data_IF_981210540145
#
_entry.id   IF_981210540145
#
_cell.length_a   1.000
_cell.length_b   1.000
_cell.length_c   1.000
_cell.angle_alpha   90.00
_cell.angle_beta   90.00
_cell.angle_gamma   90.00
#
_symmetry.space_group_name_H-M   'P 1'
#
loop_
_entity.id
_entity.type
_entity.pdbx_description
1 polymer ?
#
# COMPACT_ATOMS: atom_id res chain seq x y z
N UNK A 1 -20.93 5.42 20.24
CA UNK A 1 -21.61 4.34 19.43
C UNK A 1 -22.68 5.06 18.49
N UNK A 2 -22.63 5.05 17.44
CA UNK A 2 -22.90 5.72 15.84
C UNK A 2 -22.64 6.81 15.82
N UNK A 3 -21.37 7.23 15.08
CA UNK A 3 -21.51 8.09 14.15
C UNK A 3 -21.25 7.26 12.76
N UNK A 4 -21.42 6.30 12.45
CA UNK A 4 -20.29 5.70 11.41
C UNK A 4 -21.13 5.16 10.15
N UNK A 5 -22.56 5.30 10.15
CA UNK A 5 -23.50 4.73 8.90
C UNK A 5 -24.10 5.33 8.94
N UNK A 6 -24.91 6.64 8.72
CA UNK A 6 -25.04 7.84 8.38
C UNK A 6 -24.05 7.94 6.61
N UNK A 7 -23.91 6.85 5.98
CA UNK A 7 -23.68 7.13 4.83
C UNK A 7 -24.61 8.28 3.40
N UNK A 8 -24.23 9.26 3.63
CA UNK A 8 -24.84 10.20 2.36
C UNK A 8 -25.22 9.59 1.45
N UNK A 9 -26.29 9.20 1.32
CA UNK A 9 -27.32 9.23 -0.03
C UNK A 9 -27.21 10.21 -1.18
N UNK A 10 -26.08 11.12 -0.76
CA UNK A 10 -25.76 11.92 -1.61
C UNK A 10 -25.01 11.77 -2.49
N UNK A 11 -23.67 11.01 -2.29
CA UNK A 11 -22.58 10.41 -3.65
C UNK A 11 -23.13 10.71 -4.94
N UNK A 12 -22.48 11.04 -6.28
CA UNK A 12 -23.36 11.17 -6.95
C UNK A 12 -22.62 10.14 -7.20
N UNK A 13 -23.49 9.52 -8.45
CA UNK A 13 -23.15 8.09 -9.12
C UNK A 13 -22.23 8.13 -10.07
N UNK A 14 -20.65 7.69 -9.72
CA UNK A 14 -19.45 8.21 -10.43
C UNK A 14 -18.35 7.80 -10.09
N UNK A 15 -17.23 7.87 -10.72
CA UNK A 15 -16.12 7.04 -10.50
C UNK A 15 -14.76 7.72 -10.57
N UNK A 16 -14.30 8.24 -9.11
CA UNK A 16 -13.12 8.71 -8.67
C UNK A 16 -11.73 7.97 -9.25
N UNK A 17 -10.74 8.35 -10.01
CA UNK A 17 -9.55 7.38 -10.25
C UNK A 17 -8.94 8.42 -9.58
N UNK A 18 -7.96 7.71 -8.49
CA UNK A 18 -6.63 8.39 -7.33
C UNK A 18 -5.41 8.09 -8.54
N UNK A 19 -4.67 8.96 -8.59
CA UNK A 19 -3.19 9.06 -9.13
C UNK A 19 -2.30 9.59 -8.15
N UNK A 20 -1.39 8.67 -7.49
CA UNK A 20 -0.27 9.45 -6.78
C UNK A 20 0.66 10.00 -7.84
N UNK A 21 1.34 10.71 -7.83
CA UNK A 21 2.23 11.24 -8.78
C UNK A 21 3.59 11.58 -8.01
N UNK A 22 4.81 11.53 -8.11
CA UNK A 22 5.95 11.53 -7.69
C UNK A 22 7.47 11.40 -8.86
N UNK A 23 7.32 12.74 -9.47
CA UNK A 23 8.95 13.24 -10.94
C UNK A 23 8.27 11.93 -11.60
N UNK A 24 6.87 12.77 -12.67
CA UNK A 24 6.30 11.77 -13.43
C UNK A 24 6.14 12.86 -14.73
N UNK A 25 6.27 13.80 -14.86
CA UNK A 25 6.40 14.68 -15.75
C UNK A 25 6.27 14.73 -17.22
N UNK A 26 7.07 13.45 -17.61
CA UNK A 26 7.29 12.68 -19.07
C UNK A 26 5.98 11.96 -19.60
N UNK A 27 5.83 11.45 -18.58
CA UNK A 27 4.63 10.49 -19.08
C UNK A 27 2.89 10.98 -18.66
N UNK A 28 2.84 11.79 -18.13
CA UNK A 28 1.42 12.72 -17.16
C UNK A 28 0.42 12.80 -18.44
N UNK A 29 0.69 13.61 -19.59
CA UNK A 29 -0.07 14.28 -20.67
C UNK A 29 -0.79 13.24 -20.99
N UNK A 30 0.15 12.48 -21.45
CA UNK A 30 -0.36 11.25 -22.40
C UNK A 30 -0.91 9.99 -21.54
N UNK A 31 -0.92 10.12 -20.37
CA UNK A 31 -1.63 8.94 -19.37
C UNK A 31 -3.63 9.86 -19.30
N UNK A 32 -3.39 11.57 -19.06
CA UNK A 32 -4.65 11.86 -19.38
C UNK A 32 -5.83 11.78 -20.43
N UNK A 33 -4.71 11.97 -21.84
CA UNK A 33 -5.38 11.70 -22.98
C UNK A 33 -6.11 10.37 -22.81
N UNK A 34 -5.29 9.23 -22.78
CA UNK A 34 -5.90 7.97 -22.72
C UNK A 34 -7.13 7.93 -21.35
N UNK A 35 -6.89 8.50 -19.95
CA UNK A 35 -8.19 8.24 -19.43
C UNK A 35 -8.94 9.23 -20.21
N UNK A 36 -9.10 10.67 -20.42
CA UNK A 36 -10.17 11.15 -20.68
C UNK A 36 -10.66 10.51 -22.05
N UNK A 37 -10.23 9.32 -23.19
CA UNK A 37 -10.76 8.21 -23.59
C UNK A 37 -11.80 7.43 -23.25
N UNK A 38 -11.17 6.97 -22.02
CA UNK A 38 -11.65 5.86 -21.76
C UNK A 38 -13.08 6.72 -20.80
N UNK A 39 -12.72 7.68 -20.30
CA UNK A 39 -14.06 8.80 -19.08
C UNK A 39 -15.33 8.51 -20.94
N UNK A 40 -14.65 9.16 -21.71
CA UNK A 40 -16.37 9.67 -22.66
C UNK A 40 -16.90 8.09 -22.86
N UNK A 41 -16.17 7.38 -23.65
CA UNK A 41 -16.33 5.71 -23.10
C UNK A 41 -17.45 5.31 -22.21
N UNK A 42 -17.08 5.65 -21.00
CA UNK A 42 -18.20 5.20 -20.14
C UNK A 42 -18.89 6.23 -19.34
N UNK A 43 -18.57 7.25 -19.64
CA UNK A 43 -20.02 8.14 -20.12
C UNK A 43 -20.91 8.12 -20.76
N UNK A 44 -21.09 7.53 -21.94
CA UNK A 44 -21.67 7.15 -22.78
C UNK A 44 -21.85 5.84 -22.94
N UNK A 45 -21.60 5.15 -21.97
CA UNK A 45 -21.73 3.45 -22.05
C UNK A 45 -22.87 3.09 -20.59
N UNK A 46 -22.08 3.83 -19.79
CA UNK A 46 -22.59 3.68 -18.56
C UNK A 46 -23.15 4.65 -17.41
N UNK A 47 -22.85 5.59 -18.46
CA UNK A 47 -24.08 7.36 -17.40
C UNK A 47 -23.03 7.51 -16.47
N UNK A 48 -21.66 7.29 -16.01
CA UNK A 48 -20.86 7.39 -15.08
C UNK A 48 -20.09 8.56 -15.14
N UNK A 49 -20.21 9.49 -14.75
CA UNK A 49 -19.59 10.63 -14.32
C UNK A 49 -18.01 10.51 -13.60
N UNK A 50 -17.09 10.86 -14.20
CA UNK A 50 -16.07 10.54 -14.20
C UNK A 50 -15.16 11.67 -13.54
N UNK A 51 -13.92 11.50 -12.66
CA UNK A 51 -13.28 12.23 -12.18
C UNK A 51 -11.45 11.99 -11.97
N UNK A 52 -10.44 12.65 -11.99
CA UNK A 52 -9.54 12.30 -11.77
C UNK A 52 -8.96 13.09 -10.88
N UNK A 53 -8.06 12.29 -9.70
CA UNK A 53 -7.75 13.02 -8.71
C UNK A 53 -6.25 12.70 -8.77
N UNK A 54 -4.97 13.93 -9.29
CA UNK A 54 -3.97 14.12 -9.07
C UNK A 54 -3.47 14.15 -7.77
N UNK A 55 -2.50 13.17 -7.14
CA UNK A 55 -1.74 13.41 -6.17
C UNK A 55 -0.45 13.70 -6.26
N UNK A 56 0.10 14.82 -6.00
CA UNK A 56 1.78 15.17 -6.24
C UNK A 56 2.68 14.85 -5.00
N UNK A 57 3.25 13.96 -4.71
CA UNK A 57 3.78 13.81 -3.46
C UNK A 57 4.97 14.47 -3.53
N UNK A 58 5.17 15.77 -3.25
CA UNK A 58 6.05 16.52 -3.61
C UNK A 58 7.29 16.54 -4.21
N UNK A 59 6.72 16.11 -5.82
CA UNK A 59 7.65 16.36 -6.82
C UNK A 59 8.54 17.58 -7.38
N UNK A 60 9.70 17.29 -7.56
CA UNK A 60 10.77 18.06 -7.65
C UNK A 60 11.08 18.85 -9.22
N UNK A 61 10.36 17.89 -10.30
CA UNK A 61 10.29 18.08 -11.76
C UNK A 61 9.19 19.33 -11.86
N UNK A 62 8.75 19.32 -13.05
CA UNK A 62 7.56 19.82 -13.83
C UNK A 62 5.89 19.06 -13.66
N UNK A 63 6.27 18.05 -12.88
CA UNK A 63 5.05 16.97 -12.64
C UNK A 63 4.07 18.13 -12.32
N UNK A 64 3.98 18.83 -11.20
CA UNK A 64 2.73 19.59 -10.75
C UNK A 64 2.22 20.56 -11.11
N UNK A 65 3.16 21.83 -12.08
CA UNK A 65 2.61 22.35 -13.48
C UNK A 65 2.60 21.58 -14.33
N UNK A 66 2.42 20.69 -14.98
CA UNK A 66 1.77 20.00 -15.97
C UNK A 66 0.20 19.56 -15.50
N UNK A 67 0.37 18.70 -14.07
CA UNK A 67 -1.01 18.25 -13.82
C UNK A 67 -1.92 19.59 -13.43
N UNK A 68 -1.51 20.98 -13.31
CA UNK A 68 -2.50 21.87 -12.97
C UNK A 68 -2.53 22.16 -14.44
N UNK A 69 -2.32 22.04 -15.28
CA UNK A 69 -2.40 22.72 -16.56
C UNK A 69 -3.15 21.76 -17.45
N UNK A 70 -3.62 20.38 -17.17
CA UNK A 70 -4.20 19.10 -17.93
C UNK A 70 -5.92 20.20 -17.80
N UNK A 71 -6.17 19.88 -19.50
CA UNK A 71 -7.68 20.26 -19.30
C UNK A 71 -8.80 19.38 -18.66
N UNK A 72 -9.89 19.75 -18.64
CA UNK A 72 -11.11 19.20 -17.81
C UNK A 72 -12.29 18.98 -19.04
N UNK A 73 -11.65 18.87 -20.06
CA UNK A 73 -12.73 18.15 -20.97
C UNK A 73 -13.83 16.88 -21.11
N UNK A 74 -13.52 16.01 -20.59
CA UNK A 74 -13.92 14.93 -20.58
C UNK A 74 -14.56 14.17 -18.99
N UNK A 75 -13.32 14.65 -18.13
CA UNK A 75 -13.61 14.40 -16.59
C UNK A 75 -13.04 15.50 -16.23
N UNK A 76 -13.77 15.62 -14.59
CA UNK A 76 -13.09 16.88 -13.66
C UNK A 76 -11.89 16.11 -13.40
N UNK A 77 -10.81 17.50 -13.25
CA UNK A 77 -9.67 17.01 -12.61
C UNK A 77 -9.68 18.04 -11.15
N UNK A 78 -8.96 16.90 -10.62
CA UNK A 78 -8.27 17.58 -8.98
C UNK A 78 -6.91 17.34 -9.01
N UNK A 79 -6.31 18.63 -8.40
CA UNK A 79 -4.84 18.32 -8.28
C UNK A 79 -4.50 18.44 -6.65
N UNK A 80 -3.99 17.42 -5.93
CA UNK A 80 -3.79 17.56 -4.18
C UNK A 80 -2.13 17.75 -4.16
N UNK A 81 -1.52 19.15 -4.11
CA UNK A 81 -0.10 18.92 -4.12
C UNK A 81 0.04 18.94 -2.33
N UNK A 82 0.93 17.60 -1.87
CA UNK A 82 1.35 17.34 -0.55
C UNK A 82 2.45 18.71 -0.56
N UNK A 83 2.90 18.77 0.99
CA UNK A 83 3.64 19.65 1.38
C UNK A 83 4.95 19.41 1.53
N UNK A 84 5.39 17.63 1.22
CA UNK A 84 6.16 17.26 1.18
C UNK A 84 6.14 15.64 0.66
N UNK A 85 7.02 14.58 -0.06
CA UNK A 85 7.14 13.76 -0.16
C UNK A 85 6.98 13.14 1.36
N UNK A 86 5.88 12.35 1.90
CA UNK A 86 5.38 11.32 2.24
C UNK A 86 5.10 9.83 2.29
N UNK A 87 5.33 9.53 0.56
CA UNK A 87 5.53 8.41 0.12
C UNK A 87 3.97 7.91 -0.43
N UNK A 88 4.25 7.01 -1.18
CA UNK A 88 2.64 6.55 -2.10
C UNK A 88 1.68 6.20 -1.23
N UNK A 89 1.86 5.46 0.07
CA UNK A 89 0.47 5.22 0.50
C UNK A 89 0.29 6.23 1.08
N UNK A 90 0.57 7.27 2.05
CA UNK A 90 -0.40 8.99 2.09
C UNK A 90 -0.67 9.55 0.91
N UNK A 91 -0.22 9.14 -0.40
CA UNK A 91 -0.78 9.86 -1.79
C UNK A 91 -2.20 9.71 -1.72
N UNK A 92 -2.09 8.40 -1.57
CA UNK A 92 -3.38 7.01 -2.27
C UNK A 92 -4.22 7.28 -0.71
N UNK A 93 -4.04 7.89 0.12
CA UNK A 93 -4.88 7.95 1.41
C UNK A 93 -5.40 9.78 1.08
N UNK A 94 -4.46 10.56 0.57
CA UNK A 94 -5.07 11.77 0.31
C UNK A 94 -5.94 11.96 -0.80
N UNK A 95 -5.82 11.19 -1.80
CA UNK A 95 -6.74 11.00 -2.91
C UNK A 95 -8.34 10.09 -2.65
N UNK A 96 -7.82 9.42 -1.81
CA UNK A 96 -9.25 8.63 -1.29
C UNK A 96 -10.08 10.04 -0.16
N UNK A 97 -9.14 10.53 0.45
CA UNK A 97 -10.28 11.52 1.10
C UNK A 97 -10.59 12.74 0.60
N UNK A 98 -9.78 13.30 -0.81
CA UNK A 98 -10.72 14.20 -1.48
C UNK A 98 -11.56 13.89 -2.73
N UNK A 99 -11.52 12.20 -3.06
CA UNK A 99 -12.51 11.80 -4.12
C UNK A 99 -13.97 12.07 -3.66
N UNK A 100 -14.23 12.70 -4.63
CA UNK A 100 -15.84 13.32 -4.29
C UNK A 100 -16.91 12.40 -4.81
N UNK A 101 -16.32 10.59 -5.77
CA UNK A 101 -17.83 10.29 -6.23
C UNK A 101 -17.47 8.92 -5.15
N UNK A 102 -18.32 8.08 -5.03
CA UNK A 102 -18.57 6.99 -4.31
C UNK A 102 -17.67 6.05 -4.51
N UNK A 103 -17.74 5.29 -5.81
CA UNK A 103 -16.23 4.44 -5.99
C UNK A 103 -15.19 5.00 -6.11
N UNK A 104 -14.32 4.57 -6.07
CA UNK A 104 -12.81 5.26 -6.38
C UNK A 104 -11.94 3.87 -7.23
N UNK A 105 -11.12 4.30 -7.91
CA UNK A 105 -10.15 3.79 -8.64
C UNK A 105 -8.82 3.69 -8.22
N UNK A 106 -8.01 3.18 -7.77
CA UNK A 106 -6.48 3.56 -7.51
C UNK A 106 -5.70 2.79 -9.04
N UNK A 107 -4.71 3.81 -9.53
CA UNK A 107 -4.17 3.91 -10.57
C UNK A 107 -2.44 4.35 -10.09
N UNK A 108 -1.56 3.66 -10.75
CA UNK A 108 -0.29 4.68 -10.68
C UNK A 108 0.01 5.03 -12.14
N UNK A 109 0.65 6.15 -11.84
CA UNK A 109 1.15 7.54 -12.98
C UNK A 109 2.27 6.84 -13.48
N UNK A 110 2.78 6.30 -13.85
CA UNK A 110 4.26 5.38 -14.42
C UNK A 110 3.86 4.71 -15.45
N UNK A 111 2.09 4.75 -16.32
CA UNK A 111 1.77 4.28 -17.50
C UNK A 111 1.64 2.58 -17.73
N UNK A 112 2.15 2.32 -16.47
CA UNK A 112 2.23 0.65 -16.80
C UNK A 112 0.65 -0.11 -16.63
N UNK A 113 -0.56 0.77 -16.50
CA UNK A 113 -1.80 0.62 -16.39
C UNK A 113 -2.16 0.96 -17.44
N UNK A 114 -2.89 0.07 -18.22
CA UNK A 114 -3.45 0.37 -19.27
C UNK A 114 -5.30 1.24 -18.99
N UNK A 115 -5.25 2.28 -19.32
CA UNK A 115 -6.54 2.62 -18.99
C UNK A 115 -8.14 2.05 -19.81
N UNK A 116 -7.68 1.21 -20.44
CA UNK A 116 -8.23 0.57 -21.13
C UNK A 116 -9.48 -0.55 -20.43
N UNK A 117 -8.31 -0.99 -19.40
CA UNK A 117 -8.71 -2.12 -18.36
C UNK A 117 -10.01 -0.95 -17.23
N UNK A 118 -10.09 -0.02 -17.35
CA UNK A 118 -11.00 0.81 -16.35
C UNK A 118 -12.66 0.10 -16.46
N UNK A 119 -12.39 -0.17 -18.07
CA UNK A 119 -14.36 -0.50 -18.83
C UNK A 119 -14.08 -2.01 -18.00
N UNK A 120 -13.31 -2.87 -18.24
CA UNK A 120 -13.77 -4.27 -17.57
C UNK A 120 -13.83 -4.15 -15.99
N UNK A 121 -13.16 -3.47 -14.85
CA UNK A 121 -12.77 -3.29 -13.84
C UNK A 121 -14.74 -2.88 -13.32
N UNK A 122 -15.03 -1.53 -14.00
CA UNK A 122 -16.00 -0.96 -13.98
C UNK A 122 -17.61 -1.78 -14.25
N UNK A 123 -17.49 -2.84 -14.96
CA UNK A 123 -18.16 -4.16 -15.42
C UNK A 123 -18.29 -5.03 -14.26
N UNK A 124 -17.54 -5.30 -13.55
CA UNK A 124 -17.12 -6.37 -12.81
C UNK A 124 -17.88 -5.77 -11.44
N UNK A 125 -17.60 -4.12 -11.21
CA UNK A 125 -18.47 -3.58 -10.04
C UNK A 125 -19.98 -3.22 -10.22
N UNK A 126 -20.27 -3.00 -11.49
CA UNK A 126 -21.30 -2.70 -11.77
C UNK A 126 -22.44 -3.88 -11.88
N UNK A 127 -22.26 -4.73 -12.79
CA UNK A 127 -22.75 -5.65 -13.36
C UNK A 127 -22.34 -6.95 -12.51
N UNK A 128 -21.30 -7.21 -12.51
CA UNK A 128 -21.13 -8.67 -11.15
C UNK A 128 -21.08 -8.10 -9.64
N UNK A 129 -21.46 -7.25 -9.40
CA UNK A 129 -21.83 -6.50 -7.94
C UNK A 129 -20.61 -6.99 -6.91
N UNK A 130 -19.28 -6.49 -7.44
CA UNK A 130 -18.19 -6.93 -7.00
C UNK A 130 -18.01 -5.76 -6.20
N UNK A 131 -17.23 -5.69 -4.61
CA UNK A 131 -17.14 -4.61 -3.78
C UNK A 131 -15.25 -3.96 -4.16
N UNK A 132 -14.56 -5.13 -4.17
CA UNK A 132 -13.13 -4.72 -4.93
C UNK A 132 -12.59 -5.86 -5.87
N UNK A 133 -12.10 -4.82 -6.54
CA UNK A 133 -11.80 -5.46 -8.21
C UNK A 133 -10.30 -5.21 -8.52
N UNK A 134 -9.58 -5.80 -8.12
CA UNK A 134 -8.09 -5.65 -8.00
C UNK A 134 -6.96 -6.45 -9.26
N UNK A 135 -6.47 -5.99 -9.94
CA UNK A 135 -5.38 -6.49 -11.23
C UNK A 135 -4.33 -7.05 -10.89
N UNK A 136 -3.87 -8.53 -10.80
CA UNK A 136 -2.82 -9.50 -11.19
C UNK A 136 -2.22 -9.41 -12.35
N UNK A 137 -0.88 -9.17 -12.16
CA UNK A 137 0.28 -9.57 -13.36
C UNK A 137 -0.02 -11.31 -13.91
N UNK A 138 -0.35 -11.36 -14.93
CA UNK A 138 -0.59 -12.47 -15.07
C UNK A 138 0.62 -13.42 -15.36
N UNK A 139 1.74 -13.08 -15.57
CA UNK A 139 3.06 -13.84 -15.99
C UNK A 139 4.21 -12.86 -15.48
N UNK A 140 5.18 -13.61 -14.76
CA UNK A 140 6.51 -13.19 -14.18
C UNK A 140 7.07 -13.70 -15.18
N UNK A 141 7.23 -13.83 -16.50
CA UNK A 141 8.29 -13.83 -17.17
C UNK A 141 9.23 -13.45 -16.93
N UNK A 142 10.52 -14.07 -16.81
CA UNK A 142 11.97 -13.05 -16.45
C UNK A 142 12.07 -12.42 -15.58
N UNK A 143 11.50 -13.13 -14.25
CA UNK A 143 11.80 -12.87 -12.49
C UNK A 143 12.99 -13.74 -12.31
N UNK A 144 14.28 -13.28 -12.04
CA UNK A 144 15.13 -14.24 -11.82
C UNK A 144 14.56 -14.82 -10.24
N UNK A 145 14.94 -16.51 -10.00
CA UNK A 145 14.82 -16.82 -9.35
C UNK A 145 14.61 -16.50 -8.17
N UNK A 146 15.86 -15.72 -7.39
CA UNK A 146 15.98 -15.35 -6.21
C UNK A 146 15.14 -14.66 -5.58
N UNK A 147 14.33 -12.92 -6.78
CA UNK A 147 13.45 -12.81 -6.53
C UNK A 147 12.27 -13.44 -6.10
N UNK A 148 11.48 -14.43 -6.95
CA UNK A 148 9.96 -15.49 -7.57
C UNK A 148 10.42 -15.83 -5.91
N UNK A 149 11.37 -16.52 -5.25
CA UNK A 149 11.89 -17.41 -4.11
C UNK A 149 11.15 -16.63 -2.71
N UNK A 150 12.25 -15.26 -2.38
CA UNK A 150 12.05 -14.11 -1.88
C UNK A 150 10.55 -13.43 -2.00
N UNK A 151 9.71 -12.91 -2.78
CA UNK A 151 8.13 -12.57 -2.77
C UNK A 151 7.61 -13.58 -2.15
N UNK A 152 7.81 -15.07 -2.54
CA UNK A 152 6.89 -16.24 -2.30
C UNK A 152 7.67 -16.16 -0.43
N UNK A 153 8.32 -16.40 -0.15
CA UNK A 153 8.75 -16.40 1.41
C UNK A 153 8.62 -15.20 2.01
N UNK A 154 8.09 -14.21 1.88
CA UNK A 154 8.12 -12.88 2.11
C UNK A 154 6.43 -13.20 2.29
N UNK A 155 5.62 -12.94 1.17
CA UNK A 155 4.00 -13.46 1.25
C UNK A 155 3.53 -14.80 2.49
N UNK A 156 4.29 -15.64 2.61
CA UNK A 156 3.97 -16.85 3.15
C UNK A 156 4.45 -16.18 4.55
N UNK A 157 5.54 -15.38 5.39
CA UNK A 157 5.67 -15.20 6.13
C UNK A 157 4.45 -14.02 7.02
N UNK A 158 4.07 -13.12 5.86
CA UNK A 158 3.00 -12.07 5.97
C UNK A 158 1.72 -12.92 6.51
N UNK A 159 1.38 -13.83 5.61
CA UNK A 159 -0.18 -14.80 5.78
C UNK A 159 0.37 -15.54 7.07
N UNK A 160 1.39 -15.86 7.76
CA UNK A 160 0.77 -16.72 8.71
C UNK A 160 0.67 -16.35 9.97
N UNK A 161 -0.12 -17.02 10.43
CA UNK A 161 -1.35 -16.42 11.64
C UNK A 161 -2.29 -15.20 10.97
N UNK A 162 -2.42 -15.29 10.26
CA UNK A 162 -3.27 -14.16 9.49
C UNK A 162 -4.57 -14.71 8.96
N UNK A 163 -5.68 -14.16 9.51
CA UNK A 163 -7.18 -14.79 9.33
C UNK A 163 -7.48 -14.69 8.07
N UNK A 164 -6.54 -13.17 7.01
CA UNK A 164 -7.35 -12.75 6.06
C UNK A 164 -5.87 -12.66 5.80
N UNK A 165 -5.76 -13.23 4.14
CA UNK A 165 -5.10 -13.86 3.89
C UNK A 165 -4.18 -12.16 2.48
N UNK A 166 -3.26 -11.70 2.09
CA UNK A 166 -2.93 -10.88 1.29
C UNK A 166 -2.57 -11.80 -0.16
N UNK A 167 -3.49 -11.68 -0.95
CA UNK A 167 -2.68 -12.13 -2.27
C UNK A 167 -1.42 -11.62 -2.67
N UNK A 168 -0.61 -12.64 -3.35
CA UNK A 168 0.70 -12.04 -3.09
C UNK A 168 1.11 -11.54 -5.02
N UNK A 169 0.03 -11.36 -5.69
CA UNK A 169 0.35 -10.94 -6.59
C UNK A 169 -0.35 -9.46 -6.86
N UNK A 170 -1.64 -9.26 -6.04
CA UNK A 170 -2.18 -8.16 -6.02
C UNK A 170 -1.81 -6.35 -6.40
N UNK A 171 -1.96 -6.37 -7.28
CA UNK A 171 -1.71 -4.39 -7.82
C UNK A 171 -2.14 -3.29 -7.06
N UNK A 172 -1.54 -2.94 -7.54
CA UNK A 172 -2.06 -1.26 -7.10
C UNK A 172 -3.33 -0.89 -7.66
N UNK A 173 -3.20 -1.24 -8.75
CA UNK A 173 -4.44 -0.82 -9.76
C UNK A 173 -5.82 -1.62 -9.43
N UNK A 174 -6.48 -1.10 -8.56
CA UNK A 174 -8.03 -1.62 -8.08
C UNK A 174 -8.74 -0.30 -8.05
N UNK A 175 -10.28 -1.28 -8.16
CA UNK A 175 -11.56 -0.01 -8.17
C UNK A 175 -12.61 -1.30 -7.21
N UNK A 176 -12.41 0.80 -6.32
CA UNK A 176 -13.65 0.36 -4.86
C UNK A 176 -14.98 0.20 -5.01
N UNK A 177 -15.96 -0.11 -4.93
CA UNK A 177 -16.93 0.46 -4.90
C UNK A 177 -17.27 1.18 -3.43
N UNK A 178 -18.63 1.18 -4.03
CA UNK A 178 -19.04 2.31 -2.61
C UNK A 178 -18.59 2.66 -0.93
N UNK A 179 -19.28 1.21 -0.95
CA UNK A 179 -19.41 0.72 0.21
C UNK A 179 -18.32 0.05 0.90
N UNK A 180 -16.59 -0.22 -0.13
CA UNK A 180 -15.30 -0.61 0.06
C UNK A 180 -15.08 1.08 0.21
N UNK A 181 -14.74 1.54 -0.30
CA UNK A 181 -13.66 2.86 -0.39
C UNK A 181 -14.45 3.70 1.27
N UNK A 182 -15.88 3.78 0.97
CA UNK A 182 -15.98 4.12 2.94
C UNK A 182 -15.05 3.21 4.32
N UNK A 183 -15.62 1.91 3.57
CA UNK A 183 -14.85 0.83 5.11
C UNK A 183 -13.54 1.88 4.68
N UNK A 184 -12.80 1.74 3.82
CA UNK A 184 -11.35 2.01 3.76
C UNK A 184 -10.83 3.69 4.49
N UNK A 185 -11.84 4.32 3.63
CA UNK A 185 -11.63 5.58 4.74
C UNK A 185 -11.45 5.79 5.84
N UNK A 186 -12.87 4.74 6.61
CA UNK A 186 -12.78 5.08 8.20
C UNK A 186 -11.65 4.28 8.90
N UNK A 187 -10.94 3.87 8.71
CA UNK A 187 -10.18 2.93 8.90
C UNK A 187 -9.19 4.19 9.50
N UNK A 188 -8.78 4.00 10.70
CA UNK A 188 -7.85 5.06 11.47
C UNK A 188 -6.37 4.69 11.16
N UNK A 189 -6.06 3.57 11.17
CA UNK A 189 -4.39 3.13 10.80
C UNK A 189 -3.82 4.50 10.34
N UNK A 190 -2.37 4.68 10.94
CA UNK A 190 -1.78 5.44 9.61
C UNK A 190 -0.21 5.25 9.42
N UNK A 191 -0.55 3.75 9.60
CA UNK A 191 0.96 2.95 9.09
C UNK A 191 0.15 1.86 8.21
N UNK A 192 -0.61 2.99 6.61
CA UNK A 192 -1.22 2.24 5.77
C UNK A 192 -0.69 1.24 4.62
N UNK A 193 -1.20 0.46 4.23
CA UNK A 193 -0.70 -0.19 3.34
C UNK A 193 -2.14 -1.14 2.09
N UNK A 194 -2.04 0.20 1.54
CA UNK A 194 -3.74 -0.37 0.65
C UNK A 194 -4.23 -1.86 0.35
N UNK A 195 -2.89 -2.82 -0.30
CA UNK A 195 -3.45 -3.66 -0.72
C UNK A 195 -3.57 -4.59 0.63
N UNK A 196 -3.63 -4.57 1.81
CA UNK A 196 -3.32 -5.05 3.11
C UNK A 196 -5.28 -4.75 3.53
N UNK A 197 -5.12 -3.99 3.65
CA UNK A 197 -6.35 -2.47 4.16
C UNK A 197 -7.51 -3.28 3.20
N UNK A 198 -7.48 -3.45 1.89
CA UNK A 198 -8.11 -3.67 0.99
C UNK A 198 -8.62 -5.15 1.28
N UNK A 199 -7.53 -5.84 1.51
CA UNK A 199 -8.07 -7.26 1.67
C UNK A 199 -8.61 -7.60 3.06
N UNK A 200 -8.33 -6.94 3.66
CA UNK A 200 -8.58 -6.70 5.24
C UNK A 200 -10.71 -6.44 5.32
N UNK A 201 -10.79 -5.50 4.68
CA UNK A 201 -12.52 -4.87 4.77
C UNK A 201 -13.22 -6.33 4.38
N UNK A 202 -12.91 -7.25 3.71
CA UNK A 202 -13.47 -8.81 3.55
C UNK A 202 -15.01 -8.62 2.85
N UNK A 203 -14.78 -7.66 2.14
CA UNK A 203 -15.93 -7.12 0.91
C UNK A 203 -15.72 -8.63 -0.18
N UNK A 204 -16.54 -8.17 -1.08
CA UNK A 204 -16.67 -9.29 -2.12
C UNK A 204 -15.63 -9.02 -3.29
N UNK A 205 -14.82 -9.50 -3.71
CA UNK A 205 -13.60 -9.60 -4.14
C UNK A 205 -13.27 -10.50 -5.19
N UNK A 206 -12.71 -9.84 -6.48
CA UNK A 206 -12.55 -10.27 -7.85
C UNK A 206 -10.98 -9.62 -8.14
N UNK A 207 -10.47 -10.56 -8.74
CA UNK A 207 -9.52 -10.83 -9.49
C UNK A 207 -8.76 -10.57 -10.96
N UNK A 208 -8.84 -10.20 -11.73
CA UNK A 208 -8.31 -9.54 -12.66
C UNK A 208 -6.84 -9.48 -13.95
N UNK A 209 -6.95 -10.78 -14.23
CA UNK A 209 -5.60 -10.89 -14.92
C UNK A 209 -5.07 -10.09 -16.04
N UNK A 210 -4.22 -9.15 -15.77
CA UNK A 210 -3.47 -8.39 -16.91
C UNK A 210 -1.86 -8.62 -17.61
N UNK A 211 -1.87 -8.34 -18.62
CA UNK A 211 -0.31 -7.98 -18.84
C UNK A 211 -0.51 -6.70 -18.73
N UNK A 212 1.09 -6.59 -18.22
CA UNK A 212 1.64 -4.79 -18.59
C UNK A 212 1.93 -4.06 -19.03
N UNK A 213 1.93 -3.28 -19.55
CA UNK A 213 2.02 -2.42 -20.84
C UNK A 213 3.59 -2.35 -20.39
N UNK A 214 4.58 -2.13 -21.48
CA UNK A 214 6.14 -1.72 -21.35
C UNK A 214 5.89 -0.89 -20.83
N UNK A 215 7.18 -0.04 -19.86
CA UNK A 215 7.11 1.05 -18.71
C UNK A 215 7.43 2.32 -20.31
N UNK A 216 6.66 2.99 -20.30
CA UNK A 216 6.94 4.11 -21.28
C UNK A 216 8.50 4.72 -20.89
N UNK A 217 8.62 5.25 -20.04
CA UNK A 217 9.99 5.81 -18.83
C UNK A 217 10.09 5.35 -17.49
N UNK A 218 11.58 5.57 -17.45
CA UNK A 218 12.14 4.68 -16.04
C UNK A 218 12.69 3.82 -15.26
N UNK A 219 13.97 3.51 -14.89
CA UNK A 219 14.48 2.33 -14.40
C UNK A 219 14.03 1.99 -13.18
N UNK A 220 13.97 0.34 -12.40
CA UNK A 220 14.15 0.60 -11.35
C UNK A 220 14.90 0.73 -10.00
N UNK A 221 14.62 1.83 -9.32
CA UNK A 221 15.36 2.12 -8.55
C UNK A 221 15.67 1.36 -7.30
N UNK A 222 14.72 0.10 -7.11
CA UNK A 222 14.93 -0.69 -5.85
C UNK A 222 16.13 -1.87 -5.77
N UNK A 223 17.17 -1.05 -5.25
CA UNK A 223 18.24 -1.95 -4.55
C UNK A 223 17.62 -3.44 -3.69
N UNK A 224 18.44 -4.34 -3.61
CA UNK A 224 18.39 -5.45 -2.68
C UNK A 224 18.02 -4.73 -1.07
N UNK A 225 19.24 -3.74 -0.74
CA UNK A 225 18.77 -3.14 0.78
C UNK A 225 17.51 -2.68 0.51
N UNK A 226 17.00 -1.87 -0.31
CA UNK A 226 15.57 -1.00 -0.29
C UNK A 226 14.62 -2.21 -0.72
N UNK A 227 14.81 -3.56 -1.16
CA UNK A 227 13.73 -4.45 -0.95
C UNK A 227 13.71 -4.88 0.25
N UNK A 228 14.93 -5.35 1.06
CA UNK A 228 14.78 -6.07 2.33
C UNK A 228 14.37 -5.14 3.87
N UNK A 229 14.75 -3.59 3.35
CA UNK A 229 13.50 -2.87 4.58
C UNK A 229 12.43 -2.74 4.34
N UNK A 230 11.67 -2.59 3.03
CA UNK A 230 10.58 -2.53 2.89
C UNK A 230 9.73 -4.13 3.14
N UNK A 231 10.54 -4.69 2.97
CA UNK A 231 10.04 -6.55 3.41
C UNK A 231 10.02 -6.63 5.23
N UNK A 232 10.78 -5.88 5.28
CA UNK A 232 11.06 -5.73 7.07
C UNK A 232 9.55 -5.03 7.34
N UNK A 233 9.95 -4.03 7.07
CA UNK A 233 8.57 -2.68 7.50
C UNK A 233 7.09 -3.80 6.70
N UNK A 234 7.33 -4.01 5.68
CA UNK A 234 5.99 -4.39 5.46
C UNK A 234 5.31 -5.93 6.23
N UNK A 235 6.17 -6.55 6.92
CA UNK A 235 6.08 -7.67 7.69
C UNK A 235 5.85 -7.60 8.87
N UNK A 236 6.39 -6.24 9.80
CA UNK A 236 6.39 -6.06 10.72
C UNK A 236 5.02 -5.17 11.15
N UNK A 237 4.61 -4.86 10.07
CA UNK A 237 3.50 -3.42 10.25
C UNK A 237 2.06 -4.54 10.22
N UNK A 238 2.00 -5.52 9.44
CA UNK A 238 1.19 -6.23 9.59
C UNK A 238 1.33 -8.25 9.70
N UNK A 239 1.62 -8.46 9.99
CA UNK A 239 2.83 -9.19 10.94
C UNK A 239 2.80 -9.52 11.69
N UNK A 240 2.57 -10.75 13.10
CA UNK A 240 3.20 -11.05 14.17
C UNK A 240 4.37 -11.80 14.23
N UNK A 241 4.42 -12.32 12.81
CA UNK A 241 4.95 -13.78 12.67
C UNK A 241 6.52 -13.80 12.95
N UNK A 242 7.04 -11.85 13.07
CA UNK A 242 8.54 -12.01 13.36
C UNK A 242 8.31 -11.86 14.75
N UNK A 243 7.79 -11.96 15.38
CA UNK A 243 7.78 -11.83 17.18
C UNK A 243 7.30 -13.52 17.45
N UNK A 244 6.21 -14.27 16.45
CA UNK A 244 6.11 -15.66 16.98
C UNK A 244 7.57 -16.29 17.00
N UNK A 245 8.43 -15.83 15.84
CA UNK A 245 9.28 -16.57 15.40
C UNK A 245 10.85 -16.23 16.51
N UNK A 246 10.64 -15.25 16.53
CA UNK A 246 11.24 -14.93 17.95
C UNK A 246 11.19 -15.74 18.90
N UNK A 247 9.98 -16.06 19.53
CA UNK A 247 9.54 -16.29 20.69
C UNK A 247 10.12 -18.31 20.18
N UNK A 248 9.42 -18.49 19.15
CA UNK A 248 9.82 -20.16 18.95
C UNK A 248 11.50 -20.58 18.92
N UNK A 249 12.06 -19.49 18.62
CA UNK A 249 13.75 -19.68 18.88
C UNK A 249 14.00 -19.92 20.19
N UNK A 250 13.46 -18.87 21.06
CA UNK A 250 13.76 -18.78 22.62
C UNK A 250 13.53 -20.06 22.95
N UNK A 251 11.82 -20.44 22.99
CA UNK A 251 11.46 -21.59 23.46
C UNK A 251 12.52 -22.44 23.00
N UNK A 252 12.99 -23.00 21.53
CA UNK A 252 13.60 -24.03 21.68
C UNK A 252 15.18 -23.80 22.39
N UNK A 253 15.71 -22.74 22.16
CA UNK A 253 16.89 -22.58 23.29
C UNK A 253 16.62 -22.91 24.62
N UNK A 254 15.54 -22.54 24.95
CA UNK A 254 15.61 -22.93 26.73
C UNK A 254 15.54 -24.48 26.83
N UNK A 255 14.90 -25.04 26.15
CA UNK A 255 14.68 -26.50 26.20
C UNK A 255 15.67 -26.89 25.95
N UNK A 256 16.91 -26.81 24.62
CA UNK A 256 17.67 -27.33 24.49
C UNK A 256 18.91 -27.16 26.03
N UNK A 257 19.27 -26.01 26.47
CA UNK A 257 20.21 -25.66 27.48
C UNK A 257 19.46 -26.33 28.96
N UNK A 258 17.59 -25.97 29.11
CA UNK A 258 17.43 -27.34 29.89
C UNK A 258 18.18 -28.93 30.11
N UNK A 259 17.91 -29.45 28.59
CA UNK A 259 18.66 -30.48 28.12
C UNK A 259 19.93 -30.82 28.74
N UNK A 260 20.46 -29.69 28.49
CA UNK A 260 22.12 -29.38 27.95
C UNK A 260 22.63 -29.20 29.54
N UNK A 261 21.35 -29.18 30.90
CA UNK A 261 21.77 -28.72 31.83
C UNK A 261 21.79 -29.91 32.78
N UNK A 262 20.64 -30.34 32.43
CA UNK A 262 20.13 -31.80 32.52
C UNK A 262 21.44 -32.59 32.63
N UNK A 263 22.11 -32.87 31.44
CA UNK A 263 23.34 -33.70 31.06
C UNK A 263 24.47 -33.41 31.75
N UNK A 264 24.37 -32.40 32.13
CA UNK A 264 25.94 -31.94 32.62
C UNK A 264 26.13 -32.31 34.22
N UNK A 265 24.56 -32.10 34.74
CA UNK A 265 24.42 -32.67 36.43
C UNK A 265 24.39 -33.94 36.29
N UNK A 266 23.80 -34.88 35.39
CA UNK A 266 24.26 -36.33 35.44
C UNK A 266 25.56 -36.85 35.37
N UNK A 267 26.52 -35.84 34.57
CA UNK A 267 27.83 -35.94 34.36
C UNK A 267 28.57 -35.74 35.38
N UNK A 268 28.25 -34.91 36.50
CA UNK A 268 28.81 -34.12 37.46
C UNK A 268 28.57 -35.47 38.52
N UNK A 269 27.35 -35.83 38.67
CA UNK A 269 27.02 -37.08 39.82
C UNK A 269 27.61 -38.15 39.72
N UNK A 270 27.41 -38.61 38.23
CA UNK A 270 28.37 -40.10 38.11
C UNK A 270 29.62 -39.66 38.12
N UNK A 271 30.73 -39.08 37.18
CA UNK A 271 31.98 -38.71 36.80
C UNK A 271 32.36 -37.93 37.77
N UNK A 272 32.11 -37.22 38.34
CA UNK A 272 33.03 -35.91 39.29
C UNK A 272 33.48 -35.48 38.44
N UNK A 273 33.82 -33.82 38.90
CA UNK A 273 34.03 -32.49 37.94
C UNK A 273 35.77 -32.71 37.49
N UNK A 274 35.85 -32.94 36.43
CA UNK A 274 36.61 -32.62 35.57
C UNK A 274 36.91 -31.51 34.77
N UNK A 275 36.58 -30.03 35.31
CA UNK A 275 36.47 -28.99 35.01
C UNK A 275 37.34 -27.80 33.62
N UNK A 276 37.47 -28.25 32.42
CA UNK A 276 38.04 -27.18 32.00
C UNK A 276 37.17 -26.74 30.67
N UNK A 277 36.20 -25.89 31.38
CA UNK A 277 34.94 -25.40 31.01
C UNK A 277 34.65 -24.08 30.51
N UNK A 278 36.20 -22.92 30.95
CA UNK A 278 35.26 -21.57 30.24
C UNK A 278 35.11 -21.12 29.24
N UNK A 279 35.68 -22.12 27.71
CA UNK A 279 35.25 -21.44 26.66
C UNK A 279 34.04 -21.87 26.43
N UNK A 280 33.74 -22.89 27.00
CA UNK A 280 32.38 -23.17 26.68
C UNK A 280 31.07 -22.40 27.14
N UNK A 281 31.47 -21.88 28.02
CA UNK A 281 30.57 -21.39 29.05
C UNK A 281 30.49 -19.14 28.63
N UNK A 282 31.45 -19.06 28.09
CA UNK A 282 31.78 -17.69 27.56
C UNK A 282 31.32 -17.70 25.86
N UNK A 283 31.10 -18.85 25.29
CA UNK A 283 30.71 -18.97 24.17
C UNK A 283 29.23 -19.33 23.98
N UNK A 284 28.81 -19.62 25.26
CA UNK A 284 27.23 -19.76 25.46
C UNK A 284 26.25 -18.66 26.15
N UNK A 285 27.23 -17.94 26.87
CA UNK A 285 26.87 -16.44 27.29
C UNK A 285 26.92 -15.39 25.82
N UNK A 286 27.69 -15.40 25.11
CA UNK A 286 27.88 -14.63 23.77
C UNK A 286 26.71 -15.34 23.13
N UNK A 287 26.38 -16.41 22.79
CA UNK A 287 25.02 -16.66 21.71
C UNK A 287 23.89 -16.23 22.65
N UNK A 288 23.77 -16.30 23.97
CA UNK A 288 22.80 -16.52 24.74
C UNK A 288 22.40 -14.28 24.62
N UNK A 289 23.13 -13.68 24.96
CA UNK A 289 23.22 -12.26 24.63
C UNK A 289 22.83 -12.20 23.53
N UNK A 290 23.34 -12.56 22.54
CA UNK A 290 23.26 -12.20 20.80
C UNK A 290 22.00 -12.67 20.71
N UNK A 291 21.35 -13.10 20.81
CA UNK A 291 19.81 -13.95 20.70
C UNK A 291 19.22 -12.97 21.28
N UNK A 292 19.21 -12.72 23.03
CA UNK A 292 18.35 -11.54 23.37
C UNK A 292 18.77 -10.58 23.06
N UNK A 293 19.83 -9.67 22.70
CA UNK A 293 19.68 -8.32 21.89
C UNK A 293 19.07 -8.62 20.73
N UNK A 294 18.38 -9.53 19.83
CA UNK A 294 17.80 -9.82 18.76
C UNK A 294 16.21 -9.46 18.80
N UNK A 295 16.19 -10.18 19.83
CA UNK A 295 14.94 -10.37 20.55
C UNK A 295 14.57 -9.17 20.85
N UNK A 296 15.50 -8.40 21.38
CA UNK A 296 14.81 -6.98 21.86
C UNK A 296 14.50 -6.13 21.05
N UNK A 297 15.61 -5.94 19.60
CA UNK A 297 15.55 -5.54 18.43
C UNK A 297 14.18 -5.93 18.12
N UNK A 298 13.53 -6.63 18.28
CA UNK A 298 12.33 -6.79 17.07
C UNK A 298 11.56 -6.65 18.28
N UNK A 299 10.82 -6.54 19.15
CA UNK A 299 10.10 -6.24 20.48
C UNK A 299 10.32 -4.22 20.29
N UNK A 300 11.42 -4.06 19.95
CA UNK A 300 11.89 -2.52 19.61
C UNK A 300 11.08 -1.54 18.98
N UNK A 301 11.12 -2.66 17.54
CA UNK A 301 10.44 -2.35 16.20
C UNK A 301 8.92 -2.36 16.15
N UNK A 302 8.08 -3.32 16.73
CA UNK A 302 6.75 -3.41 17.54
C UNK A 302 6.37 -2.21 18.46
N UNK A 303 7.16 -1.92 19.18
CA UNK A 303 7.01 -0.74 20.23
C UNK A 303 7.04 0.84 19.57
N UNK A 304 7.88 0.68 18.22
CA UNK A 304 7.93 2.04 17.59
C UNK A 304 7.08 2.15 16.62
N UNK A 305 6.58 1.36 16.34
CA UNK A 305 5.04 1.21 15.29
C UNK A 305 3.74 1.12 16.04
N UNK A 306 4.00 0.76 17.52
CA UNK A 306 2.64 1.35 18.42
C UNK A 306 2.62 2.91 18.64
N UNK A 307 4.03 2.99 18.92
CA UNK A 307 4.06 4.75 19.74
C UNK A 307 3.49 5.53 18.11
N UNK A 308 4.34 5.08 17.30
CA UNK A 308 3.81 6.17 15.90
C UNK A 308 2.38 5.93 15.36
N UNK A 309 1.82 4.85 15.95
CA UNK A 309 -0.23 4.99 16.13
C UNK A 309 -0.56 5.68 16.75
N UNK A 310 0.24 5.90 18.22
CA UNK A 310 -0.48 6.94 19.50
C UNK A 310 -0.31 8.26 19.55
N UNK A 311 0.79 8.19 18.43
CA UNK A 311 0.78 10.18 18.26
C UNK A 311 0.13 11.01 17.74
N UNK A 312 -0.40 9.83 16.84
CA UNK A 312 -1.63 9.98 16.09
C UNK A 312 -1.52 11.92 14.93
N UNK A 313 -0.37 12.09 14.29
CA UNK A 313 0.28 12.66 13.49
C UNK A 313 -0.90 12.51 12.46
N UNK A 314 -0.97 13.54 11.83
CA UNK A 314 -1.65 13.47 10.34
C UNK A 314 -1.01 12.67 9.18
N UNK A 315 -1.16 11.50 8.00
CA UNK A 315 -0.49 11.23 7.47
C UNK A 315 0.50 11.92 6.43
N UNK A 316 -0.26 12.63 6.00
CA UNK A 316 -0.37 13.70 5.27
C UNK A 316 -0.47 15.14 5.12
N UNK A 317 0.06 15.76 4.92
CA UNK A 317 -0.38 17.70 4.87
C UNK A 317 -0.88 18.08 3.10
N UNK A 318 -1.95 18.58 3.14
CA UNK A 318 -1.85 19.33 1.54
C UNK A 318 -1.31 20.56 1.75
N UNK A 319 -0.69 21.02 0.93
CA UNK A 319 -0.38 22.25 0.68
C UNK A 319 -1.09 23.13 -0.32
N UNK A 320 -1.62 22.38 -1.32
CA UNK A 320 -2.37 23.32 -2.34
C UNK A 320 -3.48 22.63 -3.36
N UNK A 321 -4.57 22.95 -3.19
CA UNK A 321 -5.95 21.68 -3.99
C UNK A 321 -6.60 22.63 -4.89
N UNK A 322 -6.50 22.05 -6.21
CA UNK A 322 -7.42 22.75 -7.40
C UNK A 322 -8.30 22.08 -8.17
N UNK A 323 -9.12 22.60 -8.23
CA UNK A 323 -10.24 21.37 -9.21
C UNK A 323 -10.64 22.14 -10.67
N UNK A 324 -10.71 21.61 -11.17
CA UNK A 324 -11.45 22.03 -12.72
C UNK A 324 -12.59 20.89 -12.92
N UNK A 325 -13.72 21.53 -13.20
CA UNK A 325 -14.94 20.63 -13.52
C UNK A 325 -15.24 20.89 -15.16
N UNK A 326 -15.28 19.81 -15.20
CA UNK A 326 -15.80 19.60 -17.22
C UNK A 326 -16.89 20.16 -17.59
N UNK A 327 -17.82 21.01 -17.02
CA UNK A 327 -18.41 22.12 -17.34
C UNK A 327 -18.50 23.51 -17.20
N UNK A 328 -17.49 23.69 -16.65
CA UNK A 328 -16.97 25.20 -16.65
C UNK A 328 -16.46 25.94 -17.74
N UNK A 329 -15.48 25.41 -18.57
CA UNK A 329 -15.01 25.68 -20.38
C UNK A 329 -16.02 25.77 -21.10
N UNK A 330 -17.34 26.01 -21.02
CA UNK A 330 -18.76 26.55 -21.60
C UNK A 330 -18.62 27.79 -21.45
N UNK A 331 -18.23 28.76 -20.70
CA UNK A 331 -18.72 29.93 -20.40
C UNK A 331 -17.59 30.95 -19.78
N UNK A 332 -16.64 30.83 -19.42
CA UNK A 332 -15.67 31.79 -19.24
C UNK A 332 -14.06 31.49 -18.81
N UNK A 333 -13.57 32.10 -19.47
CA UNK A 333 -11.76 32.05 -19.29
C UNK A 333 -11.76 32.79 -17.91
N UNK A 334 -11.72 32.03 -16.75
CA UNK A 334 -11.65 32.26 -15.37
C UNK A 334 -10.96 31.50 -14.70
N UNK A 335 -9.88 32.43 -13.95
CA UNK A 335 -9.07 31.74 -13.57
C UNK A 335 -9.14 31.10 -12.16
N UNK A 336 -8.22 30.08 -11.83
CA UNK A 336 -8.42 28.67 -10.93
C UNK A 336 -8.49 29.68 -9.55
N UNK A 337 -9.54 28.88 -8.70
CA UNK A 337 -9.73 30.13 -7.51
C UNK A 337 -8.62 28.85 -6.83
N UNK A 338 -7.92 29.61 -6.71
CA UNK A 338 -6.62 28.82 -5.11
C UNK A 338 -7.79 29.21 -3.71
N UNK A 339 -8.51 28.57 -3.44
CA UNK A 339 -8.52 27.80 -1.48
C UNK A 339 -7.10 27.34 -1.03
N UNK A 340 -6.47 28.73 -0.21
CA UNK A 340 -5.55 28.44 0.93
C UNK A 340 -6.56 27.96 1.49
N UNK A 341 -5.89 26.44 2.09
CA UNK A 341 -6.61 26.25 3.57
C UNK A 341 -6.14 26.97 4.64
N UNK A 342 -7.17 27.31 5.88
CA UNK A 342 -6.81 28.05 6.83
C UNK A 342 -6.64 26.51 7.68
#
# INVERSE_FOLDING_TARGET
MDRSLRYNAAMTAGLSIVIPLHNEAKGLASLHARLAETARALRETRRLDIEVVYVDDGSRDETLQIAESLPASALDVQVVSLSRNFGKEAALAAGLDHARFGAVLFMDGDGQHSPDLIGKLVGYWLDGGYDVVYTAKAHRKGEPLGRRLGGKLFYTLLNWGNRHKIPEDAGDFRLLSPRAAAALRAMPERNRFFKGLASWIGFRQKRVDYEPDERAHGKTRFGLASLLVLSIEGLTSFSVAPLRLASLLGVLLAASALVFGVSMLFEVWFYGVAVPGYPSVVVGLMVLGGVQLIMIGVVGEYIGKILSELKARPIYFVAEHSVKTAGEHREHGAEPTRTAAE
#
